data_IF_841718369710
#
_entry.id   IF_841718369710
#
_cell.length_a   1.000
_cell.length_b   1.000
_cell.length_c   1.000
_cell.angle_alpha   90.00
_cell.angle_beta   90.00
_cell.angle_gamma   90.00
#
_symmetry.space_group_name_H-M   'P 1'
#
loop_
_entity.id
_entity.type
_entity.pdbx_description
1 polymer ?
#
# COMPACT_ATOMS: atom_id res chain seq x y z
N UNK A 1 42.37 -22.46 -18.98
CA UNK A 1 41.26 -22.40 -19.98
C UNK A 1 39.70 -22.78 -18.70
N UNK A 2 40.09 -23.47 -17.30
CA UNK A 2 39.35 -23.97 -16.63
C UNK A 2 38.96 -23.18 -15.66
N UNK A 3 39.37 -21.82 -14.90
CA UNK A 3 39.61 -21.29 -13.91
C UNK A 3 38.35 -19.58 -13.78
N UNK A 4 38.31 -19.57 -15.16
CA UNK A 4 37.57 -18.27 -15.57
C UNK A 4 35.92 -18.01 -15.37
N UNK A 5 35.44 -19.73 -15.39
CA UNK A 5 33.83 -19.92 -15.80
C UNK A 5 33.30 -20.00 -14.54
N UNK A 6 34.12 -20.22 -13.48
CA UNK A 6 33.60 -20.13 -12.03
C UNK A 6 33.45 -19.14 -11.33
N UNK A 7 34.11 -17.48 -11.46
CA UNK A 7 34.24 -16.32 -11.05
C UNK A 7 32.68 -15.77 -11.46
N UNK A 8 31.98 -16.10 -12.92
CA UNK A 8 31.09 -15.29 -13.33
C UNK A 8 29.99 -15.88 -12.65
N UNK A 9 29.60 -17.28 -12.51
CA UNK A 9 28.40 -17.93 -11.73
C UNK A 9 28.09 -17.55 -10.26
N UNK A 10 28.96 -17.00 -9.74
CA UNK A 10 28.88 -16.97 -8.37
C UNK A 10 28.20 -14.97 -8.23
N UNK A 11 29.31 -14.23 -8.79
CA UNK A 11 28.97 -12.62 -9.41
C UNK A 11 27.26 -12.69 -9.83
N UNK A 12 26.78 -13.62 -10.68
CA UNK A 12 25.58 -13.11 -11.11
C UNK A 12 24.15 -13.74 -10.15
N UNK A 13 24.72 -14.78 -9.27
CA UNK A 13 23.72 -15.11 -8.11
C UNK A 13 23.68 -14.08 -7.33
N UNK A 14 25.09 -13.40 -6.64
CA UNK A 14 24.84 -12.47 -5.59
C UNK A 14 24.48 -10.86 -5.69
N UNK A 15 24.05 -10.84 -7.48
CA UNK A 15 23.28 -9.41 -7.66
C UNK A 15 22.08 -9.55 -8.06
N UNK A 16 21.54 -10.92 -8.16
CA UNK A 16 19.85 -11.18 -8.19
C UNK A 16 19.29 -11.85 -6.73
N UNK A 17 20.21 -11.92 -5.61
CA UNK A 17 19.45 -12.17 -4.29
C UNK A 17 19.72 -10.65 -3.40
N UNK A 18 20.46 -9.37 -3.60
CA UNK A 18 20.09 -8.63 -2.80
C UNK A 18 18.84 -7.97 -2.43
N UNK A 19 18.54 -7.31 -4.10
CA UNK A 19 16.91 -7.02 -3.25
C UNK A 19 16.28 -7.63 -2.56
N UNK A 20 15.99 -9.08 -2.29
CA UNK A 20 15.06 -10.13 -1.97
C UNK A 20 15.58 -10.18 -0.82
N UNK A 21 16.54 -10.33 -0.18
CA UNK A 21 17.37 -10.16 1.02
C UNK A 21 17.35 -8.63 1.81
N UNK A 22 17.30 -7.50 1.03
CA UNK A 22 17.35 -6.46 1.51
C UNK A 22 15.26 -6.48 2.06
N UNK A 23 14.44 -6.59 1.13
CA UNK A 23 13.04 -7.07 1.12
C UNK A 23 12.73 -7.27 2.68
N UNK A 24 13.54 -9.07 2.50
CA UNK A 24 12.47 -9.63 4.13
C UNK A 24 13.35 -8.97 5.26
N UNK A 25 14.65 -8.24 5.13
CA UNK A 25 15.39 -8.31 6.34
C UNK A 25 14.34 -7.08 6.88
N UNK A 26 13.96 -6.20 6.02
CA UNK A 26 12.85 -4.83 6.62
C UNK A 26 11.80 -5.63 7.21
N UNK A 27 10.83 -6.64 6.62
CA UNK A 27 9.76 -7.39 7.03
C UNK A 27 10.19 -7.73 8.58
N UNK A 28 10.73 -8.45 8.55
CA UNK A 28 11.70 -9.65 9.83
C UNK A 28 11.70 -8.44 10.73
N UNK A 29 12.47 -6.80 10.84
CA UNK A 29 12.61 -5.81 11.85
C UNK A 29 11.18 -5.29 12.38
N UNK A 30 10.30 -4.90 10.84
CA UNK A 30 8.76 -4.43 11.07
C UNK A 30 8.37 -5.42 12.06
N UNK A 31 8.04 -6.65 12.09
CA UNK A 31 7.69 -7.66 12.65
C UNK A 31 8.00 -7.97 13.82
N UNK A 32 9.73 -7.71 14.05
CA UNK A 32 9.68 -7.43 15.23
C UNK A 32 9.52 -6.30 16.59
N UNK A 33 9.14 -4.66 15.73
CA UNK A 33 8.71 -4.07 15.89
C UNK A 33 7.32 -4.07 16.46
N UNK A 34 6.69 -4.54 16.13
CA UNK A 34 5.16 -4.77 15.87
C UNK A 34 4.98 -5.72 16.71
N UNK A 35 6.10 -6.74 17.42
CA UNK A 35 5.70 -7.96 18.38
C UNK A 35 6.25 -6.78 20.25
N UNK A 36 6.74 -6.00 19.80
CA UNK A 36 7.58 -5.29 20.74
C UNK A 36 6.09 -4.10 21.64
N UNK A 37 5.53 -3.24 20.34
CA UNK A 37 4.50 -2.75 20.03
C UNK A 37 3.44 -3.19 21.00
N UNK A 38 3.07 -4.32 20.82
CA UNK A 38 1.89 -4.98 21.03
C UNK A 38 2.13 -5.40 22.80
N UNK A 39 3.42 -6.46 22.66
CA UNK A 39 3.65 -6.41 24.23
C UNK A 39 3.50 -4.90 25.59
N UNK A 40 4.31 -3.76 24.79
CA UNK A 40 3.87 -2.38 25.48
C UNK A 40 2.68 -2.12 25.45
N UNK A 41 1.76 -2.01 25.00
CA UNK A 41 0.42 -1.53 24.88
C UNK A 41 0.75 -0.37 24.15
N UNK A 42 1.07 0.07 23.14
CA UNK A 42 1.62 1.11 22.38
C UNK A 42 0.56 1.82 21.76
N UNK A 43 0.70 2.74 21.20
CA UNK A 43 -0.79 3.52 21.29
C UNK A 43 -1.47 2.97 19.57
N UNK A 44 -2.57 3.15 19.56
CA UNK A 44 -3.26 2.74 18.64
C UNK A 44 -2.63 3.27 17.38
N UNK A 45 -2.19 4.54 17.13
CA UNK A 45 -1.71 4.91 15.91
C UNK A 45 -0.37 3.78 15.28
N UNK A 46 0.62 3.94 16.82
CA UNK A 46 1.65 3.22 16.16
C UNK A 46 1.51 1.43 15.48
N UNK A 47 0.63 0.99 16.38
CA UNK A 47 0.00 -0.37 15.66
C UNK A 47 -0.14 0.08 14.39
N UNK A 48 -1.08 0.88 14.19
CA UNK A 48 -1.80 1.23 12.46
C UNK A 48 -0.47 1.41 11.80
N UNK A 49 -0.07 1.95 11.78
CA UNK A 49 1.21 2.60 10.99
C UNK A 49 2.38 1.78 10.66
N UNK A 50 2.39 0.58 11.83
CA UNK A 50 3.23 -0.89 11.67
C UNK A 50 2.41 -1.76 10.68
N UNK A 51 0.82 -1.93 10.78
CA UNK A 51 0.56 -2.58 10.26
C UNK A 51 0.31 -2.39 8.61
N UNK A 52 0.29 -1.05 8.61
CA UNK A 52 0.26 -0.45 7.11
C UNK A 52 1.69 -0.46 6.49
N UNK A 53 2.92 -0.48 7.22
CA UNK A 53 3.94 -0.80 6.34
C UNK A 53 3.98 -2.08 5.83
N UNK A 54 3.84 -3.12 7.35
CA UNK A 54 3.62 -4.65 6.87
C UNK A 54 2.51 -5.11 5.63
N UNK A 55 1.39 -4.53 5.66
CA UNK A 55 0.55 -4.73 4.20
C UNK A 55 1.35 -4.22 3.21
N UNK A 56 2.17 -3.15 2.95
CA UNK A 56 2.60 -2.55 2.05
C UNK A 56 4.02 -3.75 1.76
N UNK A 57 4.69 -4.13 2.46
CA UNK A 57 5.77 -4.72 2.37
C UNK A 57 5.38 -6.33 1.71
N UNK A 58 4.21 -6.60 2.05
CA UNK A 58 3.79 -7.82 1.69
C UNK A 58 2.97 -7.59 0.09
N UNK A 59 3.02 -6.30 -0.47
CA UNK A 59 1.57 -6.57 -1.60
C UNK A 59 2.32 -7.12 -2.74
N UNK A 60 3.04 -7.11 -3.15
CA UNK A 60 3.82 -7.83 -3.92
C UNK A 60 4.78 -9.37 -4.07
N UNK A 61 4.62 -9.62 -2.57
CA UNK A 61 5.52 -10.53 -1.94
C UNK A 61 4.59 -12.13 -1.68
N UNK A 62 3.28 -11.66 -1.07
CA UNK A 62 2.66 -12.51 -0.50
C UNK A 62 1.36 -11.89 -0.06
N UNK A 63 0.35 -11.76 -0.68
CA UNK A 63 -1.10 -11.14 -1.12
C UNK A 63 -2.06 -11.35 0.28
N UNK A 64 -1.77 -12.89 0.95
CA UNK A 64 -2.23 -13.58 2.16
C UNK A 64 -1.84 -12.63 3.23
N UNK A 65 -0.54 -12.23 3.17
CA UNK A 65 -0.15 -11.67 4.37
C UNK A 65 -0.47 -10.19 4.59
N UNK A 66 -0.22 -9.63 3.54
CA UNK A 66 -0.59 -8.45 2.86
C UNK A 66 -2.04 -7.67 3.74
N UNK A 67 -3.30 -8.61 3.07
CA UNK A 67 -4.60 -8.82 3.46
C UNK A 67 -4.69 -9.07 5.44
N UNK A 68 -3.57 -9.70 5.15
CA UNK A 68 -3.83 -10.39 7.30
C UNK A 68 -3.66 -9.00 7.95
N UNK A 69 -2.79 -7.78 7.59
CA UNK A 69 -1.87 -6.78 8.18
C UNK A 69 -3.02 -5.87 7.64
N UNK A 70 -3.92 -5.39 6.93
CA UNK A 70 -4.48 -4.80 6.40
C UNK A 70 -5.51 -4.82 7.39
N UNK A 71 -6.54 -5.73 7.24
CA UNK A 71 -7.49 -6.16 8.57
C UNK A 71 -7.17 -5.67 9.64
N UNK A 72 -5.57 -6.15 10.24
CA UNK A 72 -5.12 -6.03 11.61
C UNK A 72 -5.85 -4.66 11.86
N UNK A 73 -4.86 -3.74 11.05
CA UNK A 73 -4.81 -2.32 11.22
C UNK A 73 -6.47 -1.66 10.98
N UNK A 74 -7.36 -2.26 10.27
CA UNK A 74 -8.71 -2.20 10.58
C UNK A 74 -9.66 -2.21 11.56
N UNK A 75 -9.39 -3.55 12.18
CA UNK A 75 -9.97 -4.25 13.53
C UNK A 75 -9.35 -3.17 14.57
N UNK A 76 -8.22 -2.34 14.42
CA UNK A 76 -8.58 -1.49 15.44
C UNK A 76 -9.77 -0.44 15.87
N UNK A 77 -10.25 -0.43 14.50
CA UNK A 77 -11.22 0.88 14.73
C UNK A 77 -13.23 -0.55 15.06
N UNK A 78 -13.73 0.56 15.62
CA UNK A 78 -15.23 -0.19 16.14
C UNK A 78 -15.87 0.05 14.98
N UNK A 79 -16.05 1.26 14.07
CA UNK A 79 -16.71 1.90 13.27
C UNK A 79 -16.15 2.49 12.11
N UNK A 80 -16.23 2.61 11.03
CA UNK A 80 -15.74 3.24 9.75
C UNK A 80 -15.49 4.69 10.38
N UNK A 81 -14.13 5.21 10.44
CA UNK A 81 -13.57 6.50 11.14
C UNK A 81 -13.26 7.80 9.86
N UNK A 82 -13.68 8.22 8.68
CA UNK A 82 -13.26 8.80 7.65
C UNK A 82 -12.63 9.75 8.15
N UNK A 83 -12.73 10.84 9.44
CA UNK A 83 -12.02 11.58 10.03
C UNK A 83 -10.79 11.37 10.32
N UNK A 84 -9.99 10.00 10.44
CA UNK A 84 -8.78 9.87 11.23
C UNK A 84 -8.05 9.07 9.56
N UNK A 85 -6.87 9.63 9.29
CA UNK A 85 -5.99 9.68 7.95
C UNK A 85 -5.56 7.94 7.99
N UNK A 86 -5.41 7.48 9.52
CA UNK A 86 -4.71 6.66 9.57
C UNK A 86 -5.68 5.29 8.91
N UNK A 87 -7.05 5.28 9.04
CA UNK A 87 -8.37 4.47 8.49
C UNK A 87 -8.36 4.59 7.21
N UNK A 88 -8.06 6.04 6.79
CA UNK A 88 -8.17 6.14 5.18
C UNK A 88 -7.41 5.56 4.55
N UNK A 89 -6.18 5.69 5.05
CA UNK A 89 -4.87 4.76 4.49
C UNK A 89 -4.88 3.10 4.11
N UNK A 90 -5.52 2.59 5.28
CA UNK A 90 -5.83 1.20 5.50
C UNK A 90 -7.21 1.13 4.84
N UNK A 91 -8.02 1.42 4.50
CA UNK A 91 -8.83 1.44 2.96
C UNK A 91 -8.20 1.82 1.83
N UNK A 92 -7.30 2.48 1.78
CA UNK A 92 -6.40 2.70 0.36
C UNK A 92 -5.72 1.67 -0.19
N UNK A 93 -5.18 0.58 1.31
CA UNK A 93 -4.66 -0.42 0.91
C UNK A 93 -5.13 -1.81 0.54
N UNK A 94 -6.71 -1.73 1.28
CA UNK A 94 -7.76 -2.51 0.94
C UNK A 94 -8.12 -2.59 -0.21
N UNK A 95 -7.98 -1.51 -0.67
CA UNK A 95 -8.55 -1.24 -2.46
C UNK A 95 -7.57 -2.00 -3.41
N UNK A 96 -6.15 -1.33 -3.27
CA UNK A 96 -4.98 -1.96 -3.75
C UNK A 96 -4.92 -3.52 -3.69
N UNK A 97 -5.19 -4.33 -2.50
CA UNK A 97 -5.59 -5.85 -2.75
C UNK A 97 -6.63 -6.48 -3.54
N UNK A 98 -7.76 -5.68 -3.40
CA UNK A 98 -9.07 -5.56 -4.16
C UNK A 98 -8.84 -5.39 -5.22
N UNK A 99 -8.11 -4.97 -6.57
CA UNK A 99 -7.49 -4.13 -7.52
C UNK A 99 -6.31 -5.65 -7.82
N UNK A 100 -5.48 -5.87 -7.05
CA UNK A 100 -4.24 -7.17 -7.65
C UNK A 100 -5.24 -8.47 -7.87
N UNK A 101 -5.99 -8.75 -6.36
CA UNK A 101 -7.44 -9.87 -6.72
C UNK A 101 -8.22 -10.07 -8.05
N UNK A 102 -8.08 -8.56 -8.83
CA UNK A 102 -8.99 -8.62 -9.94
C UNK A 102 -10.41 -8.34 -9.47
N UNK A 103 -10.55 -7.61 -8.43
CA UNK A 103 -11.74 -7.47 -7.72
C UNK A 103 -12.01 -5.75 -8.17
N UNK A 104 -11.96 -5.56 -9.46
CA UNK A 104 -11.61 -4.07 -9.78
C UNK A 104 -13.15 -3.11 -9.40
N UNK A 105 -14.11 -3.42 -9.54
CA UNK A 105 -15.46 -2.66 -9.03
C UNK A 105 -15.59 -2.23 -7.70
N UNK A 106 -15.11 -3.62 -6.75
CA UNK A 106 -14.78 -3.36 -5.11
C UNK A 106 -13.88 -2.53 -5.70
N UNK A 107 -12.61 -2.17 -6.21
CA UNK A 107 -11.30 -1.69 -5.65
C UNK A 107 -11.62 -0.06 -5.64
N UNK A 108 -12.53 -0.31 -6.97
CA UNK A 108 -12.59 0.98 -7.57
C UNK A 108 -13.73 1.85 -6.46
N UNK A 109 -14.27 0.85 -5.70
CA UNK A 109 -15.46 1.89 -4.70
C UNK A 109 -14.49 2.12 -3.62
N UNK A 110 -13.68 1.50 -3.27
CA UNK A 110 -12.81 1.54 -1.82
C UNK A 110 -12.20 3.11 -2.08
N UNK A 111 -10.96 3.48 -3.13
CA UNK A 111 -10.95 4.13 -3.74
C UNK A 111 -11.79 5.50 -3.86
N UNK A 112 -12.71 5.40 -4.23
CA UNK A 112 -13.72 6.62 -4.33
C UNK A 112 -13.88 6.98 -2.69
N UNK A 113 -14.24 5.68 -1.90
CA UNK A 113 -14.50 6.55 -0.72
C UNK A 113 -14.01 7.13 0.01
N UNK A 114 -12.25 7.00 -0.12
CA UNK A 114 -11.30 7.69 0.29
C UNK A 114 -11.32 8.78 -0.50
N UNK A 115 -11.02 8.90 -2.06
CA UNK A 115 -11.18 10.18 -2.80
C UNK A 115 -12.51 11.40 -2.03
N UNK A 116 -12.96 10.71 -1.45
CA UNK A 116 -14.38 11.48 -1.23
C UNK A 116 -13.96 12.27 0.32
N UNK A 117 -13.56 11.30 1.33
CA UNK A 117 -13.01 11.85 2.55
C UNK A 117 -11.93 12.30 2.68
N UNK A 118 -10.55 11.90 1.78
CA UNK A 118 -9.17 12.51 2.27
C UNK A 118 -9.07 14.01 2.38
N UNK A 119 -9.90 14.79 1.13
CA UNK A 119 -9.84 16.08 1.04
C UNK A 119 -10.80 16.94 2.64
N UNK A 120 -11.17 16.15 3.22
CA UNK A 120 -11.99 16.27 4.73
C UNK A 120 -10.52 16.76 5.88
N UNK A 121 -9.67 15.71 5.91
CA UNK A 121 -8.88 15.44 6.93
C UNK A 121 -8.25 16.72 7.93
N UNK A 122 -8.07 16.57 8.71
CA UNK A 122 -7.31 18.03 9.57
C UNK A 122 -6.96 18.67 8.79
N UNK A 123 -5.28 17.75 8.53
CA UNK A 123 -4.73 18.00 7.99
C UNK A 123 -4.44 17.39 6.25
N UNK A 124 -4.67 18.50 5.51
CA UNK A 124 -5.30 17.77 3.89
C UNK A 124 -3.35 17.30 3.44
N UNK A 125 -3.89 15.81 2.61
CA UNK A 125 -2.81 15.11 2.03
C UNK A 125 -3.21 14.97 0.61
N UNK A 126 -2.86 16.39 -0.20
CA UNK A 126 -2.90 16.18 -1.43
C UNK A 126 -1.86 14.85 -2.05
N UNK A 127 -1.10 14.40 -1.57
CA UNK A 127 -0.42 13.61 -2.43
C UNK A 127 -0.80 11.95 -2.07
N UNK A 128 -1.88 11.65 -0.60
CA UNK A 128 -2.50 10.57 -0.80
C UNK A 128 -4.26 10.90 -1.80
N UNK A 129 -4.59 11.90 -1.65
CA UNK A 129 -5.23 12.81 -2.83
C UNK A 129 -4.94 12.02 -4.32
N UNK A 130 -4.09 12.11 -4.85
CA UNK A 130 -2.99 12.40 -6.14
C UNK A 130 -3.08 10.90 -5.79
N UNK A 131 -2.94 9.85 -5.39
CA UNK A 131 -2.45 8.54 -5.53
C UNK A 131 -4.00 7.94 -5.51
N UNK A 132 -4.74 8.03 -4.91
CA UNK A 132 -6.35 7.71 -5.07
C UNK A 132 -7.00 7.94 -6.30
N UNK A 133 -6.47 9.33 -6.73
CA UNK A 133 -7.42 9.41 -8.00
C UNK A 133 -7.09 8.81 -9.14
N UNK A 134 -5.28 9.12 -9.36
CA UNK A 134 -4.75 7.79 -10.18
C UNK A 134 -5.26 6.12 -10.27
N UNK A 135 -5.50 5.59 -9.12
CA UNK A 135 -5.90 4.46 -8.71
C UNK A 135 -6.96 4.34 -9.37
N UNK A 136 -8.60 4.85 -8.91
CA UNK A 136 -9.74 5.34 -9.96
C UNK A 136 -9.36 5.46 -11.08
N UNK A 137 -8.73 5.68 -11.76
CA UNK A 137 -8.19 6.43 -13.49
C UNK A 137 -7.63 4.77 -13.22
N UNK A 138 -6.76 3.99 -12.98
CA UNK A 138 -6.11 2.42 -13.69
C UNK A 138 -7.57 2.05 -13.70
N UNK A 139 -8.83 1.74 -12.15
CA UNK A 139 -9.42 1.09 -12.19
C UNK A 139 -10.25 0.87 -13.74
N UNK A 140 -10.83 2.41 -13.83
CA UNK A 140 -11.70 2.83 -14.98
C UNK A 140 -11.41 2.40 -16.41
N UNK A 141 -9.71 2.65 -16.73
CA UNK A 141 -8.83 2.11 -17.28
C UNK A 141 -8.87 0.37 -18.00
N UNK A 142 -9.09 -0.49 -16.67
CA UNK A 142 -9.56 -1.66 -16.38
C UNK A 142 -10.76 -2.33 -16.68
N UNK A 143 -11.21 -1.14 -16.77
CA UNK A 143 -12.95 -1.27 -16.93
C UNK A 143 -13.12 -0.86 -18.33
N UNK A 144 -12.12 -0.23 -19.02
CA UNK A 144 -12.89 -0.14 -20.85
C UNK A 144 -13.23 1.60 -20.83
N UNK A 145 -12.92 2.57 -19.85
CA UNK A 145 -13.81 3.76 -19.51
C UNK A 145 -12.71 4.77 -19.64
N UNK A 146 -12.51 4.69 -20.82
CA UNK A 146 -11.16 5.31 -20.82
C UNK A 146 -11.44 6.98 -20.75
N UNK A 147 -12.46 7.93 -21.24
CA UNK A 147 -12.51 9.35 -20.48
C UNK A 147 -12.72 9.30 -19.32
N UNK A 148 -13.22 8.40 -18.54
CA UNK A 148 -13.75 8.36 -17.37
C UNK A 148 -12.22 8.64 -16.51
N UNK A 149 -11.27 7.24 -16.95
CA UNK A 149 -9.74 7.28 -16.74
C UNK A 149 -8.77 8.35 -17.06
N UNK A 150 -9.17 9.31 -17.94
CA UNK A 150 -8.14 10.44 -17.89
C UNK A 150 -8.57 11.11 -17.71
N UNK A 151 -10.22 11.50 -17.20
CA UNK A 151 -10.57 12.70 -16.07
C UNK A 151 -9.72 12.37 -14.73
N UNK A 152 -10.01 11.46 -14.32
CA UNK A 152 -9.15 11.08 -13.09
C UNK A 152 -7.70 11.04 -13.07
N UNK A 153 -6.90 10.39 -13.89
CA UNK A 153 -5.58 10.84 -14.44
C UNK A 153 -5.35 12.58 -14.07
N UNK A 154 -5.94 13.21 -14.92
CA UNK A 154 -5.61 15.05 -14.78
C UNK A 154 -5.65 14.97 -13.20
N UNK A 155 -7.36 15.05 -12.72
CA UNK A 155 -7.09 15.05 -11.53
C UNK A 155 -5.88 14.90 -10.45
N UNK A 156 -5.58 13.56 -10.71
CA UNK A 156 -4.79 13.17 -10.27
C UNK A 156 -2.90 14.23 -10.13
N UNK A 157 -2.98 14.59 -11.67
CA UNK A 157 -2.03 14.88 -11.76
C UNK A 157 -1.81 17.23 -11.48
N UNK A 158 -3.14 17.43 -11.28
CA UNK A 158 -3.13 18.61 -10.51
C UNK A 158 -3.16 18.80 -8.89
N UNK A 159 -3.40 17.43 -8.34
CA UNK A 159 -2.90 17.30 -7.13
C UNK A 159 -1.96 17.17 -6.87
N UNK A 160 -0.68 16.72 -7.42
CA UNK A 160 0.40 16.55 -7.42
C UNK A 160 1.23 18.20 -7.69
N UNK A 161 0.46 18.81 -8.22
CA UNK A 161 1.45 20.06 -8.51
C UNK A 161 0.72 21.38 -7.25
N UNK A 162 0.08 20.82 -5.92
CA UNK A 162 -0.07 21.16 -4.57
C UNK A 162 0.74 20.57 -3.60
N UNK A 163 1.41 19.69 -3.77
CA UNK A 163 2.43 19.09 -2.91
C UNK A 163 3.78 19.80 -3.06
#
# INVERSE_FOLDING_TARGET
MKKLLFTLGTFLHTVLCLPIQAETATIDSLKRELQLAEQKNSTKEQLIELYQFLGAEYETLDHDSSYHYIQKGLSLYSKPTFEEEGYLQLLNSLANYLFMEGKIEQAKEKFKTVATHAPQLKERRYDLEGVVESSIGVCYRKLGMFDSAVYHYNRAIDLCKKT
#
